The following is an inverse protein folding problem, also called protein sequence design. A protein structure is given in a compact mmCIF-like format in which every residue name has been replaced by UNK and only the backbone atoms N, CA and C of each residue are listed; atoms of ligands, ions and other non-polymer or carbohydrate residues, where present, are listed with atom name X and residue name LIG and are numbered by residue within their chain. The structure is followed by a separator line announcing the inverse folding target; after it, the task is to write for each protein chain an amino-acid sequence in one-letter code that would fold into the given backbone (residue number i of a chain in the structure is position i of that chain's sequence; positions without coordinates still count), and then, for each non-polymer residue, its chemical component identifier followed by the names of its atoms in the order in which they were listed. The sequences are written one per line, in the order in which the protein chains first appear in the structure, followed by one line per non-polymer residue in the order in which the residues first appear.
data_IF_203722030951
#
_entry.id   IF_203722030951
#
_cell.length_a   1.000
_cell.length_b   1.000
_cell.length_c   1.000
_cell.angle_alpha   90.00
_cell.angle_beta   90.00
_cell.angle_gamma   90.00
#
_symmetry.space_group_name_H-M   'P 1'
#
loop_
_entity.id
_entity.type
_entity.pdbx_description
1 polymer ?
#
# COMPACT_ATOMS: atom_id res chain seq x y z
N UNK A 1 -38.28 67.72 12.16
CA UNK A 1 -38.42 66.60 12.51
C UNK A 1 -37.55 65.66 12.00
N UNK A 2 -36.66 65.02 12.54
CA UNK A 2 -35.36 63.92 11.62
C UNK A 2 -35.57 62.81 11.46
N UNK A 3 -35.33 62.53 10.45
CA UNK A 3 -34.70 60.99 10.29
C UNK A 3 -33.29 61.13 8.93
N UNK A 4 -32.64 60.43 10.21
CA UNK A 4 -31.02 59.61 9.40
C UNK A 4 -31.63 58.12 8.73
N UNK A 5 -31.44 57.82 7.62
CA UNK A 5 -30.86 56.93 7.01
C UNK A 5 -29.58 56.48 6.47
N UNK A 6 -28.23 56.44 7.65
CA UNK A 6 -27.23 55.45 7.28
C UNK A 6 -27.36 53.93 7.05
N UNK A 7 -26.78 53.23 6.65
CA UNK A 7 -27.00 52.00 6.66
C UNK A 7 -26.29 51.02 5.39
N UNK A 8 -24.93 51.38 5.99
CA UNK A 8 -23.45 50.94 4.65
C UNK A 8 -23.58 49.48 4.90
N UNK A 9 -23.70 48.57 3.56
CA UNK A 9 -23.89 47.22 3.20
C UNK A 9 -22.44 46.98 3.60
N UNK A 10 -22.20 45.78 4.26
CA UNK A 10 -20.88 45.02 4.67
C UNK A 10 -20.68 44.24 4.69
N UNK A 11 -20.09 43.54 3.09
CA UNK A 11 -19.63 42.35 2.62
C UNK A 11 -18.87 41.79 3.15
N UNK A 12 -18.82 40.59 3.66
CA UNK A 12 -18.35 40.07 4.33
C UNK A 12 -17.59 38.75 3.40
N UNK A 13 -16.47 38.90 3.06
CA UNK A 13 -15.87 37.84 1.76
C UNK A 13 -15.24 37.03 3.24
N UNK A 14 -15.92 35.66 2.96
CA UNK A 14 -15.28 34.18 4.35
C UNK A 14 -14.40 33.97 3.08
N UNK A 15 -12.88 34.01 3.81
CA UNK A 15 -11.96 33.18 2.55
C UNK A 15 -11.95 32.09 3.38
N UNK A 16 -12.31 30.92 3.06
CA UNK A 16 -12.15 29.25 3.91
C UNK A 16 -10.32 29.49 3.49
N UNK A 17 -9.38 29.26 4.06
CA UNK A 17 -7.99 28.63 3.92
C UNK A 17 -7.96 27.12 4.44
N UNK A 18 -8.25 26.38 3.50
CA UNK A 18 -8.03 25.05 3.44
C UNK A 18 -6.98 25.07 3.58
N UNK A 19 -6.50 24.70 5.28
CA UNK A 19 -5.49 24.02 5.49
C UNK A 19 -5.23 22.19 4.73
N UNK A 20 -4.06 22.35 4.93
CA UNK A 20 -3.25 20.92 4.28
C UNK A 20 -4.56 19.55 5.79
N UNK A 21 -5.52 18.98 5.18
CA UNK A 21 -6.05 18.16 5.76
C UNK A 21 -5.05 16.75 5.63
N UNK A 22 -4.64 16.54 7.41
CA UNK A 22 -3.44 15.11 7.67
C UNK A 22 -5.03 14.15 7.61
N UNK A 23 -4.99 13.20 6.32
CA UNK A 23 -6.17 12.55 6.50
C UNK A 23 -5.78 11.50 7.03
N UNK A 24 -4.15 10.93 7.00
CA UNK A 24 -4.08 9.92 7.65
C UNK A 24 -3.41 9.45 9.30
N UNK A 25 -4.06 9.13 9.92
CA UNK A 25 -3.62 9.12 11.61
C UNK A 25 -2.90 7.90 11.68
N UNK A 26 -1.49 7.91 11.90
CA UNK A 26 -0.78 7.13 11.78
C UNK A 26 -0.88 6.01 13.02
N UNK A 27 -0.93 5.11 12.78
CA UNK A 27 -1.24 4.08 13.85
C UNK A 27 -0.01 3.68 15.02
N UNK A 28 -0.27 3.54 16.11
CA UNK A 28 1.50 3.32 16.67
C UNK A 28 1.41 1.78 16.51
N UNK A 29 2.52 1.51 15.92
CA UNK A 29 2.66 -0.03 16.07
C UNK A 29 2.30 -1.17 16.94
N UNK A 30 2.68 -2.30 16.61
CA UNK A 30 2.24 -3.42 17.70
C UNK A 30 3.47 -3.65 18.63
N UNK A 31 3.30 -3.94 19.86
CA UNK A 31 4.18 -3.95 20.68
C UNK A 31 5.27 -5.12 20.18
N UNK A 32 6.63 -5.28 20.31
CA UNK A 32 7.85 -6.11 20.15
C UNK A 32 7.59 -7.49 20.84
N UNK A 33 7.53 -8.04 20.04
CA UNK A 33 7.72 -9.69 20.98
C UNK A 33 8.64 -10.50 21.22
N UNK A 34 8.87 -10.71 22.17
CA UNK A 34 10.39 -11.57 22.38
C UNK A 34 10.51 -12.39 22.00
N UNK A 35 11.59 -13.07 21.62
CA UNK A 35 12.38 -13.81 20.77
C UNK A 35 11.42 -13.64 19.32
N UNK A 36 10.84 -13.16 18.84
CA UNK A 36 10.77 -12.96 17.13
C UNK A 36 12.22 -12.81 16.12
N UNK A 37 11.83 -13.73 15.54
CA UNK A 37 13.33 -14.11 14.79
C UNK A 37 13.36 -13.13 13.15
N UNK A 38 14.34 -12.86 13.04
CA UNK A 38 14.08 -11.78 11.78
C UNK A 38 13.61 -12.59 10.65
N UNK A 39 12.93 -11.56 9.67
CA UNK A 39 12.67 -12.42 8.67
C UNK A 39 13.70 -11.50 7.40
N UNK A 40 13.01 -12.17 6.18
CA UNK A 40 13.89 -11.36 4.93
C UNK A 40 13.01 -10.84 3.99
N UNK A 41 13.13 -8.91 3.41
CA UNK A 41 12.10 -8.90 2.66
C UNK A 41 13.37 -8.90 1.36
N UNK A 42 12.59 -9.56 0.07
CA UNK A 42 13.12 -9.20 -1.38
C UNK A 42 12.75 -8.65 -1.68
N UNK A 43 13.14 -7.41 -2.69
CA UNK A 43 13.08 -6.65 -3.57
C UNK A 43 13.03 -7.03 -4.76
N UNK A 44 12.02 -7.13 -5.45
CA UNK A 44 12.33 -7.34 -6.97
C UNK A 44 11.23 -7.16 -7.91
N UNK A 45 11.46 -6.95 -9.59
CA UNK A 45 10.62 -6.77 -9.84
C UNK A 45 10.11 -7.41 -11.05
N UNK A 46 8.72 -7.56 -11.04
CA UNK A 46 8.15 -8.60 -12.09
C UNK A 46 7.75 -7.56 -13.14
N UNK A 47 7.66 -8.26 -14.47
CA UNK A 47 7.30 -7.73 -15.31
C UNK A 47 6.13 -8.64 -15.88
N UNK A 48 5.04 -7.82 -16.18
CA UNK A 48 3.87 -8.11 -16.28
C UNK A 48 3.31 -7.93 -17.80
N UNK A 49 3.17 -9.28 -19.04
CA UNK A 49 2.18 -8.92 -20.00
C UNK A 49 1.35 -8.71 -19.90
N UNK A 50 0.20 -8.29 -18.88
CA UNK A 50 -0.93 -8.02 -18.92
C UNK A 50 -0.98 -6.57 -18.66
N UNK A 51 0.01 -6.16 -18.34
CA UNK A 51 0.25 -4.45 -18.46
C UNK A 51 0.41 -3.83 -19.86
N UNK A 52 1.10 -4.49 -20.61
CA UNK A 52 1.73 -4.43 -21.57
C UNK A 52 0.96 -3.32 -22.50
N UNK A 53 1.26 -2.02 -22.94
CA UNK A 53 0.11 -1.77 -24.16
C UNK A 53 -1.10 -0.39 -23.25
N UNK A 54 -1.28 -0.58 -22.36
CA UNK A 54 -2.46 0.27 -21.64
C UNK A 54 -2.15 1.60 -21.89
N UNK A 55 -3.55 2.17 -21.75
CA UNK A 55 -3.42 3.56 -22.37
C UNK A 55 -2.92 4.44 -21.65
N UNK A 56 -2.90 4.84 -20.15
CA UNK A 56 -2.27 5.20 -18.98
C UNK A 56 -1.20 5.67 -19.22
N UNK A 57 -0.15 4.28 -19.87
CA UNK A 57 1.37 4.52 -20.01
C UNK A 57 2.09 3.66 -18.76
N UNK A 58 0.81 3.13 -17.82
CA UNK A 58 1.99 1.85 -16.96
C UNK A 58 2.79 1.64 -17.38
N UNK A 59 3.80 1.37 -16.33
CA UNK A 59 4.66 0.25 -16.63
C UNK A 59 5.11 -1.19 -16.58
N UNK A 60 5.33 -1.95 -17.72
CA UNK A 60 4.59 -3.73 -16.99
C UNK A 60 5.93 -4.21 -16.27
N UNK A 61 6.79 -3.26 -15.97
CA UNK A 61 8.04 -3.71 -14.69
C UNK A 61 7.51 -3.19 -13.47
N UNK A 62 6.76 -4.22 -12.55
CA UNK A 62 5.74 -3.86 -10.99
C UNK A 62 7.04 -4.67 -9.93
N UNK A 63 7.30 -3.79 -9.48
CA UNK A 63 7.80 -4.12 -7.95
C UNK A 63 6.71 -4.26 -7.14
N UNK A 64 7.87 -5.82 -6.19
CA UNK A 64 7.28 -6.37 -5.67
C UNK A 64 8.09 -6.70 -4.30
N UNK A 65 7.75 -6.61 -3.05
CA UNK A 65 8.14 -7.21 -2.32
C UNK A 65 7.48 -8.37 -1.48
N UNK A 66 8.72 -9.33 -1.35
CA UNK A 66 8.62 -10.83 -0.75
C UNK A 66 9.05 -10.71 0.27
N UNK A 67 8.27 -11.18 1.58
CA UNK A 67 8.91 -11.35 2.75
C UNK A 67 8.68 -13.39 2.98
N UNK A 68 10.32 -13.35 2.89
CA UNK A 68 10.64 -14.55 3.39
C UNK A 68 10.57 -14.64 4.71
N UNK A 69 9.90 -16.00 5.16
CA UNK A 69 10.10 -16.71 6.78
C UNK A 69 11.33 -17.12 7.17
N UNK A 70 11.63 -16.67 8.47
CA UNK A 70 13.11 -17.08 9.37
C UNK A 70 13.48 -18.33 8.71
N UNK A 71 12.99 -19.50 8.68
CA UNK A 71 13.44 -20.67 8.21
C UNK A 71 13.73 -20.52 6.76
N UNK A 72 12.93 -19.98 5.75
CA UNK A 72 13.07 -20.36 4.99
C UNK A 72 14.68 -20.92 3.82
N UNK A 73 15.54 -20.15 4.34
CA UNK A 73 16.89 -20.10 3.71
C UNK A 73 17.38 -21.09 4.14
N UNK A 74 17.35 -21.23 5.74
CA UNK A 74 17.41 -23.10 6.19
C UNK A 74 16.88 -24.44 5.76
N UNK A 75 15.99 -24.43 5.14
CA UNK A 75 14.88 -25.24 4.57
C UNK A 75 15.00 -25.49 3.36
N UNK A 76 15.48 -25.28 2.30
CA UNK A 76 15.52 -25.11 0.90
C UNK A 76 14.25 -26.57 0.17
N UNK A 77 13.96 -27.08 0.67
CA UNK A 77 13.32 -27.88 0.48
C UNK A 77 11.46 -28.29 1.19
N UNK A 78 11.40 -26.93 2.19
CA UNK A 78 9.77 -27.14 2.25
C UNK A 78 9.16 -25.62 1.92
N UNK A 79 7.97 -26.12 1.66
CA UNK A 79 7.08 -25.31 1.08
C UNK A 79 6.21 -24.83 2.11
N UNK A 80 6.74 -23.24 1.98
CA UNK A 80 5.54 -22.57 2.70
C UNK A 80 4.22 -22.00 1.56
N UNK A 81 3.32 -21.86 2.28
CA UNK A 81 1.59 -20.89 1.78
C UNK A 81 2.32 -19.64 1.58
N UNK A 82 1.40 -18.93 0.57
CA UNK A 82 1.65 -17.29 0.51
C UNK A 82 0.64 -16.91 0.48
N UNK A 83 0.58 -15.44 1.06
CA UNK A 83 -0.37 -14.46 1.12
C UNK A 83 0.19 -13.26 0.62
N UNK A 84 -1.10 -12.85 -0.71
CA UNK A 84 -0.99 -12.04 -1.43
C UNK A 84 -1.09 -10.47 -0.43
N UNK A 85 -0.31 -9.63 0.18
CA UNK A 85 -1.50 -8.58 0.87
C UNK A 85 -1.26 -6.80 0.25
N UNK A 86 -2.18 -7.12 -0.35
CA UNK A 86 -2.63 -5.78 -1.30
C UNK A 86 -2.60 -3.92 -0.58
N UNK A 87 -2.01 -3.55 -1.21
CA UNK A 87 -2.08 -1.87 -0.41
C UNK A 87 -3.95 -1.41 -0.92
N UNK A 88 -3.65 -0.30 -0.11
CA UNK A 88 -5.02 0.73 -0.22
C UNK A 88 -4.81 1.60 -1.63
N UNK A 89 -6.10 2.12 -1.78
CA UNK A 89 -5.97 2.97 -2.98
C UNK A 89 -5.03 4.23 -3.27
N UNK A 90 -4.67 5.00 -2.40
CA UNK A 90 -3.49 6.11 -2.48
C UNK A 90 -2.25 6.18 -1.84
N UNK A 91 -1.51 4.79 -1.98
CA UNK A 91 -0.38 3.93 -1.45
C UNK A 91 0.26 3.02 -2.34
N UNK A 92 1.47 2.89 -2.32
CA UNK A 92 2.28 2.00 -3.25
C UNK A 92 3.03 0.78 -1.81
N UNK A 93 3.40 0.17 -2.63
CA UNK A 93 4.66 -1.71 -2.00
C UNK A 93 4.86 -0.90 -0.39
N UNK A 94 5.82 -0.31 -0.76
CA UNK A 94 6.57 0.43 -0.08
C UNK A 94 6.03 1.39 1.68
N UNK A 95 5.50 2.34 0.66
CA UNK A 95 4.48 2.76 1.70
C UNK A 95 3.73 2.03 2.82
N UNK A 96 2.92 0.88 2.14
CA UNK A 96 1.82 0.09 3.13
C UNK A 96 2.98 -0.58 3.89
N UNK A 97 4.05 -1.51 3.76
CA UNK A 97 4.72 -1.91 4.72
C UNK A 97 5.47 -1.39 5.84
N UNK A 98 5.08 0.06 5.39
CA UNK A 98 5.66 0.57 7.00
C UNK A 98 4.31 1.41 7.56
N UNK A 99 3.08 1.14 6.74
CA UNK A 99 1.67 1.70 7.66
C UNK A 99 1.49 0.23 8.18
N UNK A 100 1.58 -0.65 7.78
CA UNK A 100 1.34 -1.93 8.67
C UNK A 100 2.55 -2.60 9.47
N UNK A 101 3.60 -2.06 9.69
CA UNK A 101 4.85 -1.50 10.65
C UNK A 101 5.51 -3.19 10.09
N UNK A 102 6.33 -3.53 9.07
CA UNK A 102 6.97 -4.97 8.86
C UNK A 102 8.16 -4.18 9.27
N UNK A 103 9.15 -4.94 9.88
CA UNK A 103 8.99 -6.62 10.00
C UNK A 103 8.30 -6.52 11.23
N UNK A 104 8.23 -5.66 12.25
CA UNK A 104 7.67 -5.46 13.66
C UNK A 104 6.12 -6.74 14.14
N UNK A 105 4.85 -6.64 12.75
CA UNK A 105 3.49 -7.08 12.57
C UNK A 105 3.86 -8.82 12.74
N UNK A 106 4.93 -9.04 11.12
CA UNK A 106 5.18 -10.10 10.60
C UNK A 106 5.88 -11.07 11.77
N UNK A 107 7.05 -10.36 12.45
CA UNK A 107 8.06 -11.54 13.17
C UNK A 107 7.11 -11.79 14.30
N UNK A 108 6.63 -10.77 15.01
CA UNK A 108 5.34 -10.62 16.35
C UNK A 108 4.50 -12.25 15.73
N UNK A 109 3.66 -11.60 15.03
CA UNK A 109 3.07 -12.73 14.24
C UNK A 109 3.60 -14.17 14.43
N UNK A 110 4.93 -14.98 13.72
CA UNK A 110 5.42 -15.92 13.61
C UNK A 110 5.72 -16.45 15.37
N UNK A 111 6.25 -15.45 16.04
CA UNK A 111 6.98 -15.46 17.76
C UNK A 111 5.22 -16.16 18.21
N UNK A 112 4.21 -15.20 18.02
CA UNK A 112 2.99 -15.84 18.29
C UNK A 112 2.43 -16.87 18.19
N UNK A 113 3.44 -17.79 17.36
CA UNK A 113 2.79 -19.23 16.83
C UNK A 113 1.93 -19.20 15.48
N UNK A 114 1.86 -17.81 14.49
CA UNK A 114 1.45 -18.10 13.30
C UNK A 114 2.27 -19.06 12.42
N UNK A 115 1.78 -19.71 11.26
CA UNK A 115 2.45 -20.66 10.48
C UNK A 115 3.20 -19.45 9.83
N UNK A 116 4.45 -20.07 9.45
CA UNK A 116 5.73 -19.29 8.50
C UNK A 116 5.08 -19.50 7.05
N UNK A 117 5.01 -18.57 6.11
CA UNK A 117 4.60 -18.02 5.32
C UNK A 117 5.11 -16.86 4.19
N UNK A 118 5.35 -17.14 2.99
CA UNK A 118 5.90 -15.79 2.41
C UNK A 118 4.98 -14.89 2.14
N UNK A 119 5.00 -13.47 2.37
CA UNK A 119 4.01 -12.83 2.40
C UNK A 119 4.45 -12.20 0.69
N UNK A 120 3.82 -12.03 -0.09
CA UNK A 120 3.91 -10.75 -1.27
C UNK A 120 3.18 -9.63 -1.48
N UNK A 121 3.79 -8.78 -1.67
CA UNK A 121 3.26 -7.38 -1.50
C UNK A 121 3.60 -6.22 -2.82
N UNK A 122 2.82 -6.83 -3.58
CA UNK A 122 2.66 -6.36 -5.60
C UNK A 122 2.91 -4.51 -4.99
N UNK A 123 3.35 -3.95 -6.01
CA UNK A 123 2.70 -2.29 -6.18
C UNK A 123 1.86 -2.59 -7.58
N UNK A 124 0.65 -2.25 -6.92
CA UNK A 124 0.03 -1.66 -7.97
C UNK A 124 -0.77 -0.34 -7.66
N UNK A 125 -0.37 0.86 -7.68
CA UNK A 125 -0.24 2.05 -7.43
C UNK A 125 0.02 2.54 -9.02
N UNK A 126 -0.47 3.37 -9.18
CA UNK A 126 -0.75 3.98 -11.29
C UNK A 126 -0.43 5.54 -10.80
N UNK A 127 -0.41 6.21 -12.15
CA UNK A 127 -0.48 7.08 -12.38
C UNK A 127 -1.47 8.10 -11.34
N UNK A 128 -2.54 7.57 -11.55
CA UNK A 128 -3.89 7.88 -10.48
C UNK A 128 -4.16 7.16 -9.51
N UNK A 129 -3.30 6.74 -8.65
CA UNK A 129 -3.20 5.92 -7.35
C UNK A 129 -3.52 4.48 -7.30
N UNK A 130 -4.46 3.79 -6.65
CA UNK A 130 -4.62 2.55 -7.12
C UNK A 130 -5.67 2.03 -8.16
N UNK A 131 -5.08 0.98 -8.95
CA UNK A 131 -5.52 -0.06 -9.76
C UNK A 131 -7.23 -0.57 -9.85
N UNK A 132 -7.33 -0.64 -8.24
CA UNK A 132 -8.37 -1.34 -8.01
C UNK A 132 -8.60 -3.16 -7.99
N UNK A 133 -6.95 -3.74 -8.51
CA UNK A 133 -6.90 -4.78 -9.19
C UNK A 133 -7.68 -5.87 -10.13
N UNK A 134 -8.23 -4.35 -10.77
CA UNK A 134 -9.45 -4.78 -12.04
C UNK A 134 -8.36 -4.64 -13.47
N UNK A 135 -8.90 -5.59 -13.87
CA UNK A 135 -8.71 -5.45 -15.66
C UNK A 135 -9.40 -4.14 -16.27
N UNK A 136 -8.14 -3.57 -17.10
CA UNK A 136 -8.83 -2.07 -17.74
C UNK A 136 -7.48 -1.62 -18.95
N UNK A 137 -7.70 -1.74 -20.23
CA UNK A 137 -7.40 -1.47 -21.09
C UNK A 137 -6.53 -0.17 -20.92
N UNK A 138 -6.91 0.84 -20.45
CA UNK A 138 -6.81 2.18 -19.66
C UNK A 138 -5.97 1.99 -19.01
N UNK A 139 -5.78 1.35 -17.55
CA UNK A 139 -4.87 1.67 -16.82
C UNK A 139 -4.01 0.21 -16.94
N UNK A 140 -4.29 -0.88 -17.11
CA UNK A 140 -3.85 -2.07 -17.40
C UNK A 140 -4.23 -3.44 -16.64
N UNK A 141 -4.07 -4.35 -17.09
CA UNK A 141 -4.86 -6.19 -16.47
C UNK A 141 -4.15 -6.33 -15.00
N UNK A 142 -4.40 -5.11 -13.95
CA UNK A 142 -3.95 -5.57 -12.70
C UNK A 142 -4.29 -6.64 -12.07
N UNK A 143 -5.84 -7.15 -12.52
CA UNK A 143 -6.07 -8.57 -11.79
C UNK A 143 -4.94 -10.26 -12.60
N UNK A 144 -4.99 -9.61 -14.27
CA UNK A 144 -4.12 -10.91 -14.33
C UNK A 144 -2.83 -10.52 -13.93
N UNK A 145 -2.01 -9.24 -13.81
CA UNK A 145 -1.10 -9.12 -13.43
C UNK A 145 -0.97 -10.36 -11.27
N UNK A 146 -1.52 -9.70 -10.90
CA UNK A 146 -1.70 -10.43 -9.90
C UNK A 146 -2.01 -11.95 -9.67
N UNK A 147 -2.97 -12.34 -10.60
CA UNK A 147 -3.74 -13.95 -10.35
C UNK A 147 -3.11 -14.81 -11.23
N UNK A 148 -1.84 -14.30 -12.23
CA UNK A 148 -1.14 -15.06 -13.56
C UNK A 148 0.14 -15.03 -13.50
N UNK A 149 0.60 -13.42 -13.07
CA UNK A 149 1.83 -13.19 -13.63
C UNK A 149 3.23 -12.96 -12.21
N UNK A 150 2.12 -13.50 -11.04
CA UNK A 150 2.72 -13.21 -9.55
C UNK A 150 2.91 -14.85 -9.27
#
# INVERSE_FOLDING_TARGET
MSVNKLLVALGTALMLSAGPASAQVKAPGPPLVAGAKPMTIERITVHSPAIEGNLEGESPDRAVLVVLPPSYRANPTRRYPVVYALHGYSIGAEQWIGEIHVPQTIEGAFAKGAREMIVVIPDSKTAHNGSFYSSSVTVGDFETFVARDL
#
